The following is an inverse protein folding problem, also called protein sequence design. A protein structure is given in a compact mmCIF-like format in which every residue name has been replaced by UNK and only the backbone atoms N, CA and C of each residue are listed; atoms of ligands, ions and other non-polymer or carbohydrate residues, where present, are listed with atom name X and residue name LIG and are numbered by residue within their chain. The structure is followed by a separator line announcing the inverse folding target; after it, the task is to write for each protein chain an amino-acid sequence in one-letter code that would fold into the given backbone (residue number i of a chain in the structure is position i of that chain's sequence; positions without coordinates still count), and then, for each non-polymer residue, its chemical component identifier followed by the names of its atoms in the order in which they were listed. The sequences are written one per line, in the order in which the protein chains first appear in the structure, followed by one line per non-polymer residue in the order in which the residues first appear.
data_IF_003487619789
#
_entry.id   IF_003487619789
#
_cell.length_a   1.000
_cell.length_b   1.000
_cell.length_c   1.000
_cell.angle_alpha   90.00
_cell.angle_beta   90.00
_cell.angle_gamma   90.00
#
_symmetry.space_group_name_H-M   'P 1'
#
loop_
_entity.id
_entity.type
_entity.pdbx_description
1 polymer ?
#
# COMPACT_ATOMS: atom_id res chain seq x y z
N UNK A 1 -28.00 9.07 2.70
CA UNK A 1 -27.64 10.25 2.47
C UNK A 1 -27.49 10.48 4.16
N UNK A 2 -26.45 11.15 4.45
CA UNK A 2 -26.20 11.28 6.07
C UNK A 2 -27.03 12.18 6.78
N UNK A 3 -27.57 11.27 7.60
CA UNK A 3 -29.03 12.09 7.92
C UNK A 3 -28.54 13.00 9.68
N UNK A 4 -27.38 12.80 10.09
CA UNK A 4 -26.84 13.43 10.98
C UNK A 4 -25.73 14.13 10.83
N UNK A 5 -25.55 15.35 11.35
CA UNK A 5 -24.09 16.18 11.37
C UNK A 5 -22.71 15.05 11.52
N UNK A 6 -22.78 14.36 12.23
CA UNK A 6 -21.82 13.40 13.15
C UNK A 6 -21.60 12.33 11.57
N UNK A 7 -22.41 12.10 11.01
CA UNK A 7 -22.48 11.25 9.93
C UNK A 7 -22.14 12.21 8.55
N UNK A 8 -22.19 13.41 8.27
CA UNK A 8 -21.24 14.04 7.48
C UNK A 8 -19.72 14.35 7.34
N UNK A 9 -19.78 14.65 9.02
CA UNK A 9 -18.25 14.41 9.55
C UNK A 9 -17.30 13.24 8.97
N UNK A 10 -17.55 11.97 9.59
CA UNK A 10 -17.24 11.16 9.33
C UNK A 10 -17.21 10.63 7.77
N UNK A 11 -18.32 10.96 7.07
CA UNK A 11 -17.87 10.62 5.43
C UNK A 11 -17.26 11.53 4.72
N UNK A 12 -16.39 12.89 5.11
CA UNK A 12 -15.33 13.94 4.52
C UNK A 12 -13.83 13.17 5.06
N UNK A 13 -14.32 12.47 6.49
CA UNK A 13 -12.72 11.57 6.86
C UNK A 13 -12.60 10.79 6.60
N UNK A 14 -13.46 9.86 6.03
CA UNK A 14 -13.42 8.82 5.68
C UNK A 14 -12.80 8.95 3.93
N UNK A 15 -13.24 9.57 3.15
CA UNK A 15 -13.03 10.20 1.85
C UNK A 15 -11.40 10.49 1.70
N UNK A 16 -11.17 11.31 2.47
CA UNK A 16 -9.90 12.08 3.16
C UNK A 16 -8.87 10.55 3.52
N UNK A 17 -9.29 9.58 4.69
CA UNK A 17 -8.84 8.66 4.60
C UNK A 17 -8.50 7.40 3.48
N UNK A 18 -9.55 7.49 2.66
CA UNK A 18 -9.40 6.45 1.38
C UNK A 18 -8.29 7.09 0.78
N UNK A 19 -8.40 7.90 0.38
CA UNK A 19 -7.60 8.18 -0.73
C UNK A 19 -6.40 8.26 -0.24
N UNK A 20 -5.48 8.28 0.89
CA UNK A 20 -4.43 8.00 1.94
C UNK A 20 -4.13 6.66 1.56
N UNK A 21 -4.71 6.28 1.97
CA UNK A 21 -5.00 4.43 2.13
C UNK A 21 -4.58 3.78 0.37
N UNK A 22 -5.84 4.44 0.01
CA UNK A 22 -5.11 3.81 -1.81
C UNK A 22 -4.20 4.12 -2.17
N UNK A 23 -3.58 4.98 -2.15
CA UNK A 23 -2.62 5.30 -2.64
C UNK A 23 -1.30 4.68 -2.09
N UNK A 24 -1.25 4.46 -0.34
CA UNK A 24 -0.51 3.32 -0.10
C UNK A 24 -0.23 2.13 -0.48
N UNK A 25 -1.75 1.66 -0.67
CA UNK A 25 -1.85 0.35 -1.19
C UNK A 25 -1.02 0.33 -2.77
N UNK A 26 -1.09 1.38 -3.42
CA UNK A 26 -1.43 1.01 -4.98
C UNK A 26 -0.10 1.34 -4.56
N UNK A 27 1.19 1.80 -4.03
CA UNK A 27 2.60 2.24 -4.30
C UNK A 27 3.49 0.39 -4.17
N UNK A 28 2.26 -0.61 -2.79
CA UNK A 28 2.93 -1.65 -2.60
C UNK A 28 3.19 -2.66 -3.91
N UNK A 29 1.40 -2.30 -4.99
CA UNK A 29 1.02 -3.38 -5.76
C UNK A 29 1.96 -3.01 -6.90
N UNK A 30 2.09 -1.67 -6.51
CA UNK A 30 3.47 -1.40 -8.01
C UNK A 30 5.22 -1.80 -7.71
N UNK A 31 5.06 -2.21 -6.46
CA UNK A 31 6.97 -2.04 -6.47
C UNK A 31 6.65 -3.82 -6.64
N UNK A 32 5.69 -4.33 -5.69
CA UNK A 32 5.70 -5.77 -6.38
C UNK A 32 5.37 -6.74 -7.79
N UNK A 33 4.99 -5.81 -8.39
CA UNK A 33 4.59 -5.78 -9.86
C UNK A 33 5.93 -5.68 -10.60
N UNK A 34 6.91 -4.40 -10.30
CA UNK A 34 8.00 -4.07 -10.78
C UNK A 34 9.08 -5.29 -10.20
N UNK A 35 8.94 -5.93 -9.14
CA UNK A 35 9.80 -6.73 -8.68
C UNK A 35 9.73 -8.49 -9.52
N UNK A 36 8.42 -8.45 -9.61
CA UNK A 36 8.09 -9.63 -10.60
C UNK A 36 8.40 -9.77 -11.80
N UNK A 37 8.39 -8.53 -12.24
CA UNK A 37 9.22 -8.38 -14.07
C UNK A 37 10.37 -8.60 -13.97
N UNK A 38 11.02 -7.74 -13.11
CA UNK A 38 12.80 -7.66 -13.13
C UNK A 38 13.04 -9.44 -12.54
N UNK A 39 12.75 -10.38 -11.83
CA UNK A 39 12.79 -11.37 -11.93
C UNK A 39 12.18 -12.48 -13.10
N UNK A 40 11.58 -11.87 -13.61
CA UNK A 40 10.98 -12.49 -14.99
C UNK A 40 12.14 -12.25 -15.77
N UNK A 41 13.15 -11.28 -16.00
CA UNK A 41 13.94 -10.48 -16.94
C UNK A 41 15.65 -11.33 -16.53
N UNK A 42 15.42 -12.06 -15.26
CA UNK A 42 16.63 -12.82 -14.70
C UNK A 42 17.80 -11.44 -13.96
N UNK A 43 17.36 -10.48 -13.88
CA UNK A 43 18.19 -9.41 -13.37
C UNK A 43 18.34 -9.80 -11.86
N UNK A 44 18.97 -10.69 -11.07
CA UNK A 44 19.94 -10.85 -9.70
C UNK A 44 20.10 -9.55 -9.08
N UNK A 45 20.98 -9.07 -9.70
CA UNK A 45 21.14 -7.97 -8.93
C UNK A 45 20.59 -6.96 -8.76
N UNK A 46 19.59 -6.50 -9.36
CA UNK A 46 18.38 -5.45 -9.53
C UNK A 46 17.48 -5.76 -8.93
N UNK A 47 17.15 -7.33 -9.18
CA UNK A 47 16.00 -7.76 -8.18
C UNK A 47 16.16 -7.91 -6.34
N UNK A 48 17.77 -8.15 -6.44
CA UNK A 48 18.07 -7.83 -4.71
C UNK A 48 17.54 -6.55 -4.08
N UNK A 49 18.27 -5.27 -5.25
CA UNK A 49 17.45 -3.93 -5.04
C UNK A 49 16.63 -3.88 -4.33
N UNK A 50 15.52 -3.55 -5.61
CA UNK A 50 14.30 -3.76 -5.47
C UNK A 50 13.23 -4.32 -4.44
N UNK A 51 13.87 -5.58 -3.99
CA UNK A 51 12.90 -6.24 -3.02
C UNK A 51 13.54 -5.85 -1.64
N UNK A 52 15.06 -5.35 -1.37
CA UNK A 52 14.43 -4.00 -0.08
C UNK A 52 13.70 -3.14 0.21
N UNK A 53 13.45 -2.44 -1.33
CA UNK A 53 12.63 -1.14 -1.20
C UNK A 53 11.13 -1.69 -0.62
N UNK A 54 10.64 -2.90 -1.93
CA UNK A 54 9.51 -3.66 -1.16
C UNK A 54 9.11 -4.07 0.12
N UNK A 55 10.28 -4.38 0.71
CA UNK A 55 10.03 -5.18 2.31
C UNK A 55 10.19 -3.66 3.01
N UNK A 56 10.56 -2.81 2.62
CA UNK A 56 10.52 -1.23 3.31
C UNK A 56 8.71 -0.95 3.17
N UNK A 57 8.51 -1.08 1.80
CA UNK A 57 6.67 0.08 2.07
C UNK A 57 6.30 -1.40 2.34
N UNK A 58 6.29 -2.51 2.73
CA UNK A 58 5.47 -3.79 3.59
C UNK A 58 5.49 -3.67 5.16
N UNK A 59 6.22 -2.99 5.23
CA UNK A 59 6.60 -3.02 6.80
C UNK A 59 5.93 -1.71 7.48
N UNK A 60 6.08 -0.89 6.30
CA UNK A 60 5.35 0.41 6.32
C UNK A 60 4.50 0.70 6.13
N UNK A 61 3.70 -0.26 5.72
CA UNK A 61 2.40 -0.56 5.01
C UNK A 61 1.87 -1.25 6.12
N UNK A 62 1.63 -2.32 7.00
CA UNK A 62 1.92 -2.89 8.23
C UNK A 62 1.81 -2.39 9.45
N UNK A 63 3.20 -1.40 9.83
CA UNK A 63 2.99 -0.47 10.84
C UNK A 63 1.89 0.98 10.82
N UNK A 64 1.52 1.26 9.95
CA UNK A 64 -0.10 1.83 9.73
C UNK A 64 -1.18 1.23 9.38
N UNK A 65 -1.29 -0.07 9.64
CA UNK A 65 -2.17 -0.94 9.68
C UNK A 65 -3.19 -0.83 8.48
N UNK A 66 -2.76 -0.70 7.67
CA UNK A 66 -2.68 -0.66 6.28
C UNK A 66 -3.35 -1.85 5.47
N UNK A 67 -2.52 -2.81 5.80
CA UNK A 67 -2.40 -4.44 5.69
C UNK A 67 -2.71 -5.13 7.10
N UNK A 68 -3.14 -6.36 6.99
CA UNK A 68 -3.12 -7.15 8.27
C UNK A 68 -2.09 -7.62 8.52
N UNK A 69 -1.49 -7.81 9.23
CA UNK A 69 -0.20 -8.83 10.12
C UNK A 69 0.04 -10.00 9.42
N UNK A 70 -1.06 -10.60 9.48
CA UNK A 70 -0.88 -12.19 8.54
C UNK A 70 -0.87 -12.14 7.34
N UNK A 71 -1.32 -11.33 6.38
CA UNK A 71 -0.60 -11.11 4.70
C UNK A 71 0.15 -10.61 4.16
N UNK A 72 0.88 -10.26 5.39
CA UNK A 72 2.65 -9.69 4.78
C UNK A 72 3.57 -10.29 5.35
#
# INVERSE_FOLDING_TARGET
MPHHQAQKKSLRQDAKRYERNRSAKSRVRTLEKKLRATLAKGDVEGARAQFKDVQKALDHAKSRKLLKAETV
#
